data_IF_625478973086
#
_entry.id   IF_625478973086
#
_cell.length_a   1.000
_cell.length_b   1.000
_cell.length_c   1.000
_cell.angle_alpha   90.00
_cell.angle_beta   90.00
_cell.angle_gamma   90.00
#
_symmetry.space_group_name_H-M   'P 1'
#
loop_
_entity.id
_entity.type
_entity.pdbx_description
1 polymer ?
#
# COMPACT_ATOMS: atom_id res chain seq x y z
N UNK A 1 -6.14 25.83 -22.27
CA UNK A 1 -4.80 25.36 -21.17
C UNK A 1 -5.30 24.08 -20.39
N UNK A 2 -4.89 23.52 -21.16
CA UNK A 2 -4.83 22.01 -20.29
C UNK A 2 -4.28 21.48 -19.40
N UNK A 3 -4.25 21.31 -18.07
CA UNK A 3 -3.86 21.65 -16.59
C UNK A 3 -2.78 20.79 -17.08
N UNK A 4 -1.55 21.38 -17.18
CA UNK A 4 -0.53 20.59 -17.35
C UNK A 4 0.35 19.99 -16.54
N UNK A 5 1.49 19.20 -16.36
CA UNK A 5 2.43 18.55 -16.02
C UNK A 5 3.22 19.65 -15.55
N UNK A 6 3.48 20.80 -15.73
CA UNK A 6 3.97 22.29 -14.95
C UNK A 6 2.87 23.15 -14.29
N UNK A 7 1.85 22.73 -13.99
CA UNK A 7 1.02 22.96 -12.76
C UNK A 7 1.39 22.08 -11.27
N UNK A 8 0.81 20.63 -12.15
CA UNK A 8 1.20 19.84 -10.94
C UNK A 8 2.45 20.04 -10.31
N UNK A 9 3.56 20.05 -11.22
CA UNK A 9 5.13 20.24 -10.41
C UNK A 9 4.61 21.74 -9.58
N UNK A 10 4.28 23.13 -10.01
CA UNK A 10 4.52 24.13 -9.00
C UNK A 10 3.30 23.98 -7.71
N UNK A 11 2.41 23.19 -8.05
CA UNK A 11 1.46 22.26 -6.78
C UNK A 11 2.61 21.88 -5.68
N UNK A 12 3.04 20.89 -6.05
CA UNK A 12 3.88 20.05 -5.45
C UNK A 12 5.16 21.27 -4.84
N UNK A 13 6.01 21.59 -5.78
CA UNK A 13 6.91 22.34 -5.38
C UNK A 13 6.14 23.10 -3.78
N UNK A 14 5.00 23.74 -4.08
CA UNK A 14 4.67 24.72 -3.04
C UNK A 14 4.48 23.63 -1.79
N UNK A 15 4.15 22.48 -1.78
CA UNK A 15 3.68 21.39 -0.81
C UNK A 15 5.02 21.53 -0.12
N UNK A 16 6.49 21.06 -0.79
CA UNK A 16 7.61 20.16 -0.69
C UNK A 16 8.36 21.88 0.31
N UNK A 17 8.00 22.85 0.16
CA UNK A 17 8.13 24.23 0.80
C UNK A 17 7.36 24.37 2.27
N UNK A 18 6.21 23.74 2.24
CA UNK A 18 5.61 23.59 3.48
C UNK A 18 5.81 22.60 4.35
N UNK A 19 5.84 21.94 3.98
CA UNK A 19 6.16 19.95 4.61
C UNK A 19 7.67 20.12 4.52
N UNK A 20 8.74 20.64 4.01
CA UNK A 20 10.05 19.97 3.50
C UNK A 20 10.37 18.88 2.72
N UNK A 21 11.53 18.70 1.80
CA UNK A 21 11.51 17.94 0.73
C UNK A 21 11.96 16.39 2.16
N UNK A 22 12.12 16.54 3.31
CA UNK A 22 12.34 15.31 3.80
C UNK A 22 10.96 14.31 4.14
N UNK A 23 9.90 15.47 4.65
CA UNK A 23 8.61 14.88 5.54
C UNK A 23 8.15 14.00 4.16
N UNK A 24 8.23 14.35 3.28
CA UNK A 24 7.47 13.48 1.98
C UNK A 24 8.07 11.63 1.79
N UNK A 25 9.46 11.89 1.58
CA UNK A 25 9.78 10.20 1.76
C UNK A 25 9.94 9.72 2.87
N UNK A 26 9.56 10.22 4.08
CA UNK A 26 8.99 9.41 5.64
C UNK A 26 7.67 9.20 5.38
N UNK A 27 6.80 10.60 5.01
CA UNK A 27 5.23 9.86 4.88
C UNK A 27 5.01 8.87 4.19
N UNK A 28 5.94 8.95 3.14
CA UNK A 28 5.20 7.63 1.73
C UNK A 28 6.42 6.39 2.26
N UNK A 29 7.47 6.50 2.94
CA UNK A 29 7.74 5.22 3.78
C UNK A 29 6.99 4.58 4.57
N UNK A 30 6.69 5.73 5.28
CA UNK A 30 4.92 4.64 6.52
C UNK A 30 4.06 4.27 6.19
N UNK A 31 3.60 5.33 5.16
CA UNK A 31 2.46 4.56 4.29
C UNK A 31 2.75 3.23 3.78
N UNK A 32 3.84 3.34 2.75
CA UNK A 32 4.13 2.22 2.38
C UNK A 32 4.20 0.67 2.88
N UNK A 33 4.90 1.19 3.99
CA UNK A 33 4.98 -0.27 5.30
C UNK A 33 3.08 -0.63 5.57
N UNK A 34 2.57 0.76 5.72
CA UNK A 34 1.18 0.21 6.01
C UNK A 34 0.37 -0.50 4.87
N UNK A 35 0.33 0.17 3.73
CA UNK A 35 -0.07 -0.86 2.92
C UNK A 35 0.50 -2.04 2.31
N UNK A 36 2.05 -2.53 3.06
CA UNK A 36 2.82 -3.79 2.85
C UNK A 36 1.82 -4.76 3.52
N UNK A 37 2.21 -4.06 4.92
CA UNK A 37 1.25 -5.37 6.00
C UNK A 37 -0.17 -5.22 5.79
N UNK A 38 -1.05 -4.32 5.67
CA UNK A 38 -2.43 -4.28 5.12
C UNK A 38 -2.20 -5.44 3.99
N UNK A 39 -1.80 -5.56 2.73
CA UNK A 39 -1.78 -6.55 1.92
C UNK A 39 -0.62 -7.87 2.27
N UNK A 40 -0.66 -8.43 2.79
CA UNK A 40 0.30 -9.56 3.51
C UNK A 40 -0.76 -10.01 4.74
N UNK A 41 -1.39 -9.17 5.68
CA UNK A 41 -3.03 -9.43 6.22
C UNK A 41 -4.04 -10.22 5.61
N UNK A 42 -4.46 -9.39 4.48
CA UNK A 42 -5.53 -9.63 3.68
C UNK A 42 -5.22 -11.05 3.00
N UNK A 43 -3.84 -11.16 2.26
CA UNK A 43 -3.53 -12.15 2.25
C UNK A 43 -3.49 -13.75 2.66
N UNK A 44 -3.14 -13.06 3.85
CA UNK A 44 -3.45 -14.28 5.27
C UNK A 44 -4.71 -14.98 5.59
N UNK A 45 -5.33 -13.76 5.36
CA UNK A 45 -7.57 -14.05 6.00
C UNK A 45 -7.47 -14.65 4.23
N UNK A 46 -7.10 -14.30 3.03
CA UNK A 46 -7.73 -15.18 2.28
C UNK A 46 -6.84 -16.71 1.98
N UNK A 47 -5.85 -16.97 2.18
CA UNK A 47 -5.50 -18.03 2.21
C UNK A 47 -5.72 -19.03 3.70
N UNK A 48 -6.48 -18.44 4.60
CA UNK A 48 -7.07 -19.48 5.32
C UNK A 48 -8.43 -19.90 5.63
N UNK A 49 -8.76 -19.31 4.27
CA UNK A 49 -9.99 -19.24 4.08
C UNK A 49 -10.33 -20.60 2.58
N UNK A 50 -9.37 -21.56 2.45
CA UNK A 50 -9.03 -22.03 2.08
C UNK A 50 -8.25 -23.58 1.99
N UNK A 51 -8.29 -23.57 3.83
CA UNK A 51 -7.53 -24.85 4.22
C UNK A 51 -9.43 -25.66 4.27
N UNK A 52 -9.80 -26.38 3.32
CA UNK A 52 -10.75 -27.39 3.31
C UNK A 52 -9.91 -28.54 4.29
N UNK A 53 -10.55 -28.93 5.25
CA UNK A 53 -9.81 -30.05 6.21
C UNK A 53 -9.27 -31.64 5.77
N UNK A 54 -7.99 -31.91 5.42
CA UNK A 54 -7.46 -33.11 4.77
C UNK A 54 -8.69 -33.58 5.14
N UNK A 55 -9.51 -34.19 3.60
CA UNK A 55 -10.56 -35.43 4.23
C UNK A 55 -9.56 -37.03 4.22
N UNK A 56 -9.85 -37.71 5.68
CA UNK A 56 -9.69 -38.59 6.01
C UNK A 56 -9.89 -39.32 4.28
N UNK A 57 -8.80 -39.90 3.71
CA UNK A 57 -8.64 -41.06 3.14
C UNK A 57 -8.02 -43.06 3.83
N UNK A 58 -8.95 -42.80 4.66
CA UNK A 58 -8.63 -44.18 4.97
C UNK A 58 -9.50 -44.81 5.69
N UNK A 59 -10.58 -45.16 5.01
CA UNK A 59 -11.39 -46.38 5.47
C UNK A 59 -12.65 -46.81 3.70
N UNK A 60 -11.73 -47.85 3.28
CA UNK A 60 -12.45 -48.56 3.28
C UNK A 60 -11.15 -49.71 1.66
#
# INVERSE_FOLDING_TARGET
>A
MELGFSEILLVVVVILILFGAGKLPTVMHDLGKGIRQFKEGVKDVAAESQHEPPGDKNSS
#
